data_IF_203817066421
#
_entry.id   IF_203817066421
#
_cell.length_a   1.000
_cell.length_b   1.000
_cell.length_c   1.000
_cell.angle_alpha   90.00
_cell.angle_beta   90.00
_cell.angle_gamma   90.00
#
_symmetry.space_group_name_H-M   'P 1'
#
loop_
_entity.id
_entity.type
_entity.pdbx_description
1 polymer ?
#
# COMPACT_ATOMS: atom_id res chain seq x y z
N UNK A 1 14.57 -31.43 -8.35
CA UNK A 1 15.50 -31.09 -7.13
C UNK A 1 14.76 -31.18 -6.23
N UNK A 2 15.15 -32.23 -5.26
CA UNK A 2 14.87 -32.44 -3.99
C UNK A 2 15.36 -31.63 -2.80
N UNK A 3 14.17 -30.24 -2.78
CA UNK A 3 14.19 -29.83 -1.60
C UNK A 3 14.29 -30.56 0.09
N UNK A 4 15.08 -30.69 1.01
CA UNK A 4 14.96 -31.33 1.89
C UNK A 4 14.75 -30.80 2.78
N UNK A 5 13.18 -31.23 3.46
CA UNK A 5 12.63 -30.27 4.68
C UNK A 5 12.45 -31.35 5.58
N UNK A 6 13.14 -30.36 6.84
CA UNK A 6 13.36 -31.35 7.90
C UNK A 6 12.40 -30.00 9.57
N UNK A 7 11.80 -31.38 10.38
CA UNK A 7 11.56 -30.21 11.48
C UNK A 7 11.60 -30.86 12.75
N UNK A 8 12.37 -30.43 13.19
CA UNK A 8 12.45 -31.25 14.92
C UNK A 8 12.15 -29.80 16.13
N UNK A 9 11.89 -30.54 17.29
CA UNK A 9 11.85 -29.72 18.34
C UNK A 9 12.61 -30.34 19.38
N UNK A 10 13.14 -28.80 20.45
CA UNK A 10 14.74 -28.92 21.26
C UNK A 10 14.89 -28.18 21.85
N UNK A 11 15.03 -28.50 23.19
CA UNK A 11 14.70 -27.47 24.63
C UNK A 11 16.28 -26.78 24.52
N UNK A 12 16.05 -25.13 24.18
CA UNK A 12 17.13 -24.53 24.89
C UNK A 12 17.85 -24.47 26.30
N UNK A 13 18.31 -25.32 26.79
CA UNK A 13 19.47 -25.69 28.06
C UNK A 13 20.29 -23.99 28.60
N UNK A 14 20.55 -23.33 27.67
CA UNK A 14 21.27 -21.69 27.88
C UNK A 14 19.84 -20.83 28.64
N UNK A 15 18.62 -21.31 28.30
CA UNK A 15 17.77 -20.29 28.86
C UNK A 15 16.64 -20.55 29.86
N UNK A 16 16.79 -21.75 30.78
CA UNK A 16 16.42 -21.88 31.89
C UNK A 16 15.97 -20.78 32.43
N UNK A 17 14.95 -21.04 32.87
CA UNK A 17 13.64 -20.24 33.61
C UNK A 17 14.10 -20.55 35.82
N UNK A 18 13.68 -19.30 36.32
CA UNK A 18 13.96 -19.56 37.51
C UNK A 18 13.34 -20.46 38.20
N UNK A 19 11.71 -21.11 37.42
CA UNK A 19 11.64 -22.44 38.23
C UNK A 19 11.94 -24.05 37.92
N UNK A 20 13.22 -23.78 37.13
CA UNK A 20 13.85 -24.97 36.31
C UNK A 20 13.47 -25.51 35.11
N UNK A 21 12.59 -24.88 34.77
CA UNK A 21 12.26 -25.10 33.30
C UNK A 21 13.39 -24.91 32.14
N UNK A 22 12.88 -25.68 31.24
CA UNK A 22 13.28 -25.32 29.84
C UNK A 22 12.46 -24.58 28.37
N UNK A 23 12.42 -23.51 27.84
CA UNK A 23 11.64 -23.39 26.80
C UNK A 23 11.81 -24.29 25.65
N UNK A 24 10.87 -24.80 24.80
CA UNK A 24 11.19 -25.80 24.01
C UNK A 24 10.65 -24.66 22.64
N UNK A 25 11.56 -25.40 21.40
CA UNK A 25 11.54 -24.54 20.16
C UNK A 25 11.73 -25.63 19.24
N UNK A 26 11.25 -25.10 18.30
CA UNK A 26 10.65 -25.72 17.05
C UNK A 26 11.54 -25.11 15.87
N UNK A 27 12.43 -26.37 15.19
CA UNK A 27 13.37 -26.07 14.14
C UNK A 27 13.11 -26.38 13.09
N UNK A 28 12.71 -25.36 11.74
CA UNK A 28 12.48 -25.81 10.48
C UNK A 28 13.62 -25.73 9.46
N UNK A 29 14.23 -26.85 9.04
CA UNK A 29 15.06 -26.88 7.84
C UNK A 29 14.80 -27.43 6.29
N UNK A 30 15.51 -26.13 5.54
CA UNK A 30 15.14 -26.18 4.52
C UNK A 30 16.38 -25.77 3.36
N UNK A 31 16.63 -26.99 2.56
CA UNK A 31 17.86 -27.01 2.15
C UNK A 31 18.95 -26.12 2.67
N UNK A 32 19.38 -26.87 3.58
CA UNK A 32 20.44 -26.96 4.78
C UNK A 32 20.30 -24.96 5.96
N UNK A 33 19.01 -24.89 5.56
CA UNK A 33 18.77 -23.56 6.15
C UNK A 33 18.00 -23.41 7.13
N UNK A 34 18.31 -23.31 8.50
CA UNK A 34 17.56 -23.67 9.35
C UNK A 34 16.84 -22.11 10.35
N UNK A 35 15.18 -22.40 10.74
CA UNK A 35 15.04 -21.13 11.34
C UNK A 35 14.43 -21.42 12.29
N UNK A 36 14.39 -20.79 13.60
CA UNK A 36 14.09 -21.39 15.21
C UNK A 36 12.38 -20.99 15.41
N UNK A 37 11.69 -21.00 15.78
CA UNK A 37 10.47 -20.52 16.05
C UNK A 37 9.94 -21.29 17.92
N UNK A 38 10.08 -20.47 18.35
CA UNK A 38 9.37 -20.64 20.07
C UNK A 38 8.26 -21.42 19.94
N UNK A 39 7.91 -22.44 20.62
CA UNK A 39 6.88 -23.34 21.27
C UNK A 39 5.99 -22.75 21.93
N UNK A 40 6.50 -21.89 22.88
CA UNK A 40 5.57 -21.29 24.18
C UNK A 40 5.27 -22.63 24.76
N UNK A 41 6.12 -23.20 25.04
CA UNK A 41 5.53 -24.35 25.99
C UNK A 41 7.11 -24.46 26.66
N UNK A 42 7.36 -25.02 28.29
CA UNK A 42 8.55 -25.40 28.84
C UNK A 42 8.66 -26.56 29.53
N UNK A 43 9.66 -27.18 30.03
CA UNK A 43 9.83 -28.57 30.67
C UNK A 43 10.72 -28.50 30.95
N UNK A 44 10.81 -29.50 31.89
CA UNK A 44 12.07 -30.13 32.40
C UNK A 44 12.89 -30.51 31.80
N UNK A 45 14.06 -30.18 32.06
CA UNK A 45 15.30 -30.97 31.06
C UNK A 45 15.63 -32.37 30.98
N UNK A 46 15.27 -32.90 32.38
CA UNK A 46 15.21 -33.88 32.55
C UNK A 46 13.95 -34.85 32.33
N UNK A 47 12.64 -34.46 31.90
CA UNK A 47 11.76 -34.89 31.36
C UNK A 47 11.47 -34.87 29.57
N UNK A 48 13.08 -34.59 29.19
CA UNK A 48 12.63 -34.24 27.69
C UNK A 48 13.65 -35.47 26.97
N UNK A 49 12.85 -36.20 25.68
CA UNK A 49 13.84 -37.01 25.22
C UNK A 49 14.70 -36.10 24.01
N UNK A 50 16.02 -35.91 23.90
CA UNK A 50 16.43 -35.60 22.75
C UNK A 50 16.49 -36.35 21.47
N UNK A 51 16.54 -37.81 21.44
CA UNK A 51 16.43 -38.79 20.50
C UNK A 51 14.87 -38.23 20.02
N UNK A 52 13.93 -38.67 20.47
CA UNK A 52 12.46 -38.79 20.05
C UNK A 52 11.83 -37.11 19.99
N UNK A 53 12.65 -35.95 20.24
CA UNK A 53 12.33 -34.83 20.22
C UNK A 53 10.79 -34.67 20.61
N UNK A 54 10.53 -35.47 22.20
CA UNK A 54 9.21 -34.82 23.14
C UNK A 54 9.40 -35.24 24.69
N UNK A 55 8.49 -34.80 24.97
CA UNK A 55 8.35 -35.21 26.65
C UNK A 55 8.33 -36.65 27.04
N UNK A 56 8.94 -37.37 28.06
CA UNK A 56 9.37 -38.65 28.72
C UNK A 56 7.99 -38.81 29.29
N UNK A 57 7.72 -40.09 29.35
CA UNK A 57 6.75 -40.72 30.21
C UNK A 57 5.51 -40.43 29.81
N UNK A 58 4.20 -41.27 30.44
CA UNK A 58 3.00 -41.51 29.90
C UNK A 58 2.01 -40.65 31.17
N UNK A 59 2.60 -39.65 31.97
CA UNK A 59 1.81 -38.60 32.51
C UNK A 59 0.87 -37.86 31.81
N UNK A 60 -0.30 -37.16 32.19
CA UNK A 60 -1.28 -36.44 31.55
C UNK A 60 -0.79 -35.02 30.98
N UNK A 61 0.22 -34.60 32.04
CA UNK A 61 1.30 -34.16 31.26
C UNK A 61 1.90 -33.97 29.93
N UNK A 62 2.78 -35.02 30.37
CA UNK A 62 3.47 -35.50 28.87
C UNK A 62 2.50 -35.37 28.17
N UNK A 63 1.51 -35.96 27.66
CA UNK A 63 0.39 -36.65 26.57
C UNK A 63 0.19 -35.32 25.90
N UNK A 64 -0.23 -34.22 27.04
CA UNK A 64 -0.96 -33.07 26.15
C UNK A 64 0.19 -31.99 25.54
N UNK A 65 0.98 -31.87 26.25
CA UNK A 65 2.35 -31.70 25.49
C UNK A 65 2.91 -32.11 24.35
N UNK A 66 3.04 -33.85 24.07
CA UNK A 66 3.57 -33.97 23.06
C UNK A 66 2.15 -34.04 21.90
N UNK A 67 0.70 -33.76 22.13
CA UNK A 67 0.04 -33.57 21.47
C UNK A 67 0.04 -32.28 20.90
N UNK A 68 0.23 -31.32 21.65
CA UNK A 68 0.39 -29.99 21.52
C UNK A 68 1.87 -29.40 20.07
N UNK A 69 2.52 -30.57 20.44
CA UNK A 69 3.62 -30.61 19.64
C UNK A 69 3.58 -30.98 18.59
N UNK A 70 2.40 -32.08 18.26
CA UNK A 70 2.09 -32.72 16.81
C UNK A 70 1.08 -31.46 15.82
N UNK A 71 0.58 -31.23 17.45
CA UNK A 71 -0.49 -30.03 16.41
C UNK A 71 -0.43 -29.01 15.60
N UNK A 72 1.41 -28.40 16.49
CA UNK A 72 2.35 -27.20 15.99
C UNK A 72 2.85 -28.21 14.67
N UNK A 73 3.49 -28.87 14.68
CA UNK A 73 4.19 -29.89 13.75
C UNK A 73 3.12 -30.03 12.40
N UNK A 74 1.73 -30.41 12.44
CA UNK A 74 1.42 -30.67 11.60
C UNK A 74 0.58 -28.94 10.70
N UNK A 75 0.47 -28.11 11.26
CA UNK A 75 0.16 -26.77 11.23
C UNK A 75 1.41 -26.61 10.31
N UNK A 76 3.02 -26.85 10.56
CA UNK A 76 3.81 -26.17 10.08
C UNK A 76 3.70 -26.91 8.46
N UNK A 77 3.49 -28.21 8.56
CA UNK A 77 3.40 -28.94 6.95
C UNK A 77 1.94 -28.36 6.56
N UNK A 78 0.91 -27.68 6.83
CA UNK A 78 -0.48 -27.27 6.16
C UNK A 78 0.19 -25.93 5.41
N UNK A 79 1.30 -25.00 5.80
CA UNK A 79 2.20 -23.74 5.60
C UNK A 79 2.69 -24.01 4.43
N UNK A 80 3.42 -25.26 4.66
CA UNK A 80 4.66 -25.53 3.76
C UNK A 80 3.81 -25.79 2.35
N UNK A 81 2.71 -26.72 2.40
CA UNK A 81 2.11 -27.31 1.45
C UNK A 81 1.09 -26.23 0.71
N UNK A 82 0.95 -25.12 1.40
CA UNK A 82 0.14 -23.72 0.83
C UNK A 82 0.84 -22.73 -0.02
N UNK A 83 1.96 -23.09 0.59
CA UNK A 83 3.50 -22.05 -0.45
C UNK A 83 4.01 -22.57 -1.18
N UNK A 84 4.06 -24.02 -1.39
CA UNK A 84 4.72 -24.93 -2.85
C UNK A 84 3.24 -24.66 -3.31
N UNK A 85 1.93 -24.46 -2.98
CA UNK A 85 1.12 -24.65 -4.24
C UNK A 85 0.40 -22.98 -4.87
N UNK A 86 1.05 -22.15 -4.29
CA UNK A 86 1.66 -20.68 -4.57
C UNK A 86 2.20 -20.61 -5.59
N UNK A 87 3.31 -21.52 -5.97
CA UNK A 87 4.66 -21.16 -6.55
C UNK A 87 5.42 -20.22 -6.09
N UNK A 88 5.73 -20.08 -4.65
CA UNK A 88 6.46 -19.22 -4.19
C UNK A 88 7.69 -19.91 -3.64
N UNK A 89 8.69 -19.30 -3.79
CA UNK A 89 10.25 -19.76 -2.99
C UNK A 89 10.17 -20.31 -1.65
N UNK A 90 9.73 -21.01 -1.14
CA UNK A 90 9.70 -21.53 -0.04
C UNK A 90 11.69 -21.76 0.79
N UNK A 91 11.42 -20.81 1.53
CA UNK A 91 12.35 -20.84 2.74
C UNK A 91 12.16 -21.24 3.87
N UNK A 92 13.36 -21.48 4.84
CA UNK A 92 13.03 -21.37 6.12
C UNK A 92 12.47 -20.74 7.44
N UNK A 93 13.38 -19.29 6.62
CA UNK A 93 12.65 -18.04 7.26
C UNK A 93 11.43 -17.60 6.48
N UNK A 94 10.96 -17.51 5.32
CA UNK A 94 9.53 -17.38 4.53
C UNK A 94 8.59 -18.03 5.35
N UNK A 95 8.23 -19.36 5.69
CA UNK A 95 7.47 -20.80 6.35
C UNK A 95 7.46 -19.91 7.82
N UNK A 96 8.50 -19.82 8.17
CA UNK A 96 9.05 -19.16 9.62
C UNK A 96 7.88 -17.70 10.22
N UNK A 97 8.28 -16.76 8.95
CA UNK A 97 7.53 -15.71 8.67
C UNK A 97 5.83 -15.66 8.69
N UNK A 98 5.36 -16.72 7.80
CA UNK A 98 4.44 -17.29 7.50
C UNK A 98 3.82 -17.57 8.72
N UNK A 99 3.94 -18.58 9.47
CA UNK A 99 3.44 -19.23 10.70
C UNK A 99 3.80 -18.14 11.47
N UNK A 100 4.23 -17.42 11.64
CA UNK A 100 4.37 -15.88 12.80
C UNK A 100 3.40 -15.28 12.15
N UNK A 101 2.77 -14.63 11.32
CA UNK A 101 2.05 -13.89 10.73
C UNK A 101 2.76 -12.39 10.12
N UNK A 102 4.29 -12.96 10.41
CA UNK A 102 4.87 -11.88 10.22
C UNK A 102 5.77 -11.99 8.72
N UNK A 103 4.79 -12.45 7.82
CA UNK A 103 5.33 -12.55 5.99
C UNK A 103 4.30 -11.17 5.58
N UNK A 104 3.92 -10.73 5.94
CA UNK A 104 3.66 -9.51 5.66
C UNK A 104 4.68 -8.18 5.50
N UNK A 105 5.21 -8.31 4.34
CA UNK A 105 6.24 -7.10 4.26
C UNK A 105 5.19 -5.94 3.93
N UNK A 106 5.31 -5.05 5.03
CA UNK A 106 4.74 -4.15 5.05
C UNK A 106 5.63 -3.39 4.18
N UNK A 107 4.27 -2.48 3.54
CA UNK A 107 4.32 -1.55 2.31
C UNK A 107 3.74 -0.43 3.21
N UNK A 108 4.52 0.86 2.90
CA UNK A 108 3.74 2.05 3.43
C UNK A 108 3.46 2.66 1.86
N UNK A 109 2.06 3.71 2.40
CA UNK A 109 1.50 4.25 1.07
C UNK A 109 2.41 5.27 0.48
N UNK A 110 2.69 6.15 1.34
CA UNK A 110 3.36 7.80 1.26
C UNK A 110 5.34 7.08 0.42
N UNK A 111 6.15 6.20 0.37
CA UNK A 111 7.00 5.97 -0.09
C UNK A 111 6.98 5.48 -1.84
N UNK A 112 5.73 4.65 -1.71
CA UNK A 112 5.44 4.86 -2.76
C UNK A 112 4.56 5.40 -4.39
N UNK A 113 4.01 6.67 -3.31
CA UNK A 113 3.42 7.33 -3.97
C UNK A 113 4.89 8.54 -4.62
N UNK A 114 5.31 8.76 -3.38
CA UNK A 114 6.83 9.69 -3.77
C UNK A 114 7.66 8.88 -4.74
N UNK A 115 7.90 7.67 -4.80
CA UNK A 115 8.42 6.98 -5.74
C UNK A 115 7.81 7.16 -7.05
N UNK A 116 6.51 6.82 -7.65
CA UNK A 116 5.91 7.54 -8.59
C UNK A 116 6.04 8.90 -9.39
N UNK A 117 6.08 10.03 -8.01
CA UNK A 117 6.31 11.10 -8.14
C UNK A 117 7.45 11.55 -8.84
N UNK A 118 8.38 11.09 -8.12
CA UNK A 118 10.03 11.45 -8.35
C UNK A 118 10.06 10.43 -9.88
N UNK A 119 9.73 9.20 -10.41
CA UNK A 119 9.46 9.29 -11.87
C UNK A 119 8.53 9.55 -12.99
N UNK A 120 7.72 10.14 -12.72
CA UNK A 120 6.51 11.60 -13.36
C UNK A 120 8.28 12.63 -13.50
N UNK A 121 8.58 12.89 -12.10
CA UNK A 121 9.53 13.75 -12.59
C UNK A 121 10.69 14.17 -13.23
N UNK A 122 10.99 12.49 -13.69
CA UNK A 122 12.44 12.37 -14.44
C UNK A 122 11.82 12.07 -15.85
N UNK A 123 10.85 12.04 -15.74
CA UNK A 123 9.72 11.70 -16.91
C UNK A 123 9.26 13.30 -17.94
N UNK A 124 9.65 14.37 -17.17
CA UNK A 124 9.26 15.88 -17.65
C UNK A 124 9.77 16.34 -18.76
N UNK A 125 8.99 16.53 -19.86
CA UNK A 125 9.44 17.41 -20.90
C UNK A 125 9.89 15.90 -22.29
N UNK A 126 9.40 14.60 -21.72
CA UNK A 126 9.31 13.71 -22.66
C UNK A 126 8.00 13.62 -22.70
N UNK A 127 7.63 12.70 -21.55
CA UNK A 127 6.30 12.25 -21.75
C UNK A 127 5.30 12.55 -20.85
N UNK A 128 5.96 13.94 -20.14
CA UNK A 128 5.02 14.46 -18.96
C UNK A 128 4.84 15.86 -18.95
N UNK A 129 3.86 16.60 -19.22
CA UNK A 129 3.95 17.88 -18.79
C UNK A 129 4.24 18.26 -17.66
N UNK A 130 4.84 19.32 -17.43
CA UNK A 130 4.85 20.24 -15.65
C UNK A 130 3.96 20.19 -15.01
N UNK A 131 2.78 20.14 -15.42
CA UNK A 131 1.58 20.53 -15.01
C UNK A 131 1.12 19.28 -14.73
N UNK A 132 1.57 18.45 -15.03
CA UNK A 132 0.95 17.08 -14.43
C UNK A 132 1.63 16.08 -13.25
N UNK A 133 3.14 16.91 -13.58
CA UNK A 133 4.16 16.51 -12.11
C UNK A 133 3.33 16.86 -10.63
N UNK A 134 3.18 18.57 -10.93
CA UNK A 134 2.27 19.34 -9.95
C UNK A 134 1.09 19.09 -9.18
N UNK A 135 0.49 18.59 -10.06
CA UNK A 135 -1.10 17.74 -10.18
C UNK A 135 -0.57 16.17 -9.04
N UNK A 136 0.28 15.26 -9.43
CA UNK A 136 0.73 14.06 -8.51
C UNK A 136 1.22 15.14 -7.38
N UNK A 137 2.10 15.38 -7.12
CA UNK A 137 3.03 16.07 -5.61
C UNK A 137 2.04 16.84 -5.28
N UNK A 138 0.48 17.53 -5.66
CA UNK A 138 -0.38 17.89 -5.07
C UNK A 138 -1.13 17.03 -4.40
N UNK A 139 -1.58 15.87 -5.16
CA UNK A 139 -2.35 14.28 -4.46
C UNK A 139 -1.71 14.13 -3.16
N UNK A 140 -0.65 14.01 -3.80
CA UNK A 140 0.42 13.15 -2.39
C UNK A 140 0.26 14.11 -1.10
N UNK A 141 0.58 15.73 -1.30
CA UNK A 141 -0.18 16.31 0.15
C UNK A 141 -1.09 16.35 0.48
N UNK A 142 -2.81 15.95 -0.49
CA UNK A 142 -3.77 15.93 -0.02
C UNK A 142 -3.77 14.66 0.98
N UNK A 143 -2.77 13.64 0.19
CA UNK A 143 -3.25 11.97 0.52
C UNK A 143 -2.68 12.47 2.16
N UNK A 144 -1.44 12.59 2.48
CA UNK A 144 -0.80 12.65 3.64
C UNK A 144 -1.49 13.67 4.55
N UNK A 145 -2.23 14.99 4.23
CA UNK A 145 -3.03 15.47 4.98
C UNK A 145 -4.46 14.97 5.90
N UNK A 146 -4.89 14.53 4.79
CA UNK A 146 -6.01 13.32 5.15
C UNK A 146 -5.57 12.27 6.03
N UNK A 147 -4.58 11.46 5.97
CA UNK A 147 -3.95 10.43 6.48
C UNK A 147 -3.84 11.01 8.24
N UNK A 148 -3.36 12.00 8.44
CA UNK A 148 -3.02 12.86 9.88
C UNK A 148 -4.34 13.21 10.06
N UNK A 149 -5.10 13.63 9.24
CA UNK A 149 -6.56 14.39 10.00
C UNK A 149 -7.09 12.85 10.23
N UNK A 150 -7.34 11.74 9.50
CA UNK A 150 -8.68 10.75 9.95
C UNK A 150 -7.84 9.69 10.73
N UNK A 151 -6.62 9.12 10.70
CA UNK A 151 -6.04 8.08 11.49
C UNK A 151 -4.51 8.73 12.45
N UNK A 152 -4.18 9.86 12.47
CA UNK A 152 -3.37 10.61 13.12
C UNK A 152 -1.70 9.97 13.04
N UNK A 153 -1.94 9.63 12.18
CA UNK A 153 -0.34 8.88 11.37
C UNK A 153 0.10 9.86 10.73
N UNK A 154 1.68 9.63 10.11
CA UNK A 154 2.23 10.16 9.23
C UNK A 154 2.07 9.12 7.93
N UNK A 155 2.19 8.29 8.16
CA UNK A 155 1.60 7.45 6.54
C UNK A 155 0.58 5.50 7.02
N UNK A 156 0.42 5.13 6.36
CA UNK A 156 -0.74 4.23 6.20
C UNK A 156 0.20 3.02 5.54
N UNK A 157 -0.35 1.96 5.96
CA UNK A 157 0.03 0.12 4.89
C UNK A 157 -1.02 0.30 4.26
N UNK A 158 -0.45 -0.26 2.71
CA UNK A 158 -1.25 -0.29 1.65
C UNK A 158 -2.32 -1.56 2.03
N UNK A 159 -1.83 -1.99 2.66
CA UNK A 159 -3.32 -3.38 3.17
C UNK A 159 -4.66 -2.74 4.05
N UNK A 160 -4.01 -1.28 4.84
CA UNK A 160 -5.39 -1.08 5.37
C UNK A 160 -6.47 0.01 4.20
N UNK A 161 -5.74 0.42 3.19
CA UNK A 161 -6.56 1.12 2.10
C UNK A 161 -7.81 -0.13 1.43
N UNK A 162 -9.05 0.51 2.31
CA UNK A 162 -10.08 -0.21 1.94
C UNK A 162 -11.14 0.58 1.10
N UNK A 163 -12.22 0.04 0.46
CA UNK A 163 -13.38 1.46 0.14
C UNK A 163 -13.67 2.13 1.30
N UNK A 164 -13.54 1.47 2.39
CA UNK A 164 -13.97 3.19 3.84
C UNK A 164 -13.02 4.03 3.21
N UNK A 165 -11.79 4.22 3.52
CA UNK A 165 -10.68 4.71 3.15
C UNK A 165 -11.07 5.60 2.12
N UNK A 166 -11.33 4.86 1.09
CA UNK A 166 -11.74 5.87 -0.52
C UNK A 166 -12.63 6.82 -0.06
N UNK A 167 -13.69 6.39 0.91
CA UNK A 167 -14.82 7.26 0.97
C UNK A 167 -14.66 8.35 1.69
N UNK A 168 -13.71 7.80 2.80
CA UNK A 168 -14.00 9.11 3.87
C UNK A 168 -12.90 9.78 3.51
N UNK A 169 -11.42 9.48 1.91
CA UNK A 169 -10.94 10.54 1.70
C UNK A 169 -11.66 11.68 0.44
N UNK A 170 -12.44 10.78 -0.35
CA UNK A 170 -13.51 11.72 -1.13
C UNK A 170 -14.65 12.44 -0.01
N UNK A 171 -14.98 12.46 0.97
CA UNK A 171 -15.43 12.69 2.00
C UNK A 171 -14.57 14.48 2.35
N UNK A 172 -13.70 13.99 3.41
CA UNK A 172 -12.38 14.76 3.58
C UNK A 172 -12.00 16.26 2.15
N UNK A 173 -11.50 15.52 1.31
CA UNK A 173 -11.23 16.19 0.12
C UNK A 173 -12.69 17.70 0.01
N UNK A 174 -14.10 17.22 -0.15
CA UNK A 174 -15.15 17.97 -0.25
C UNK A 174 -15.42 18.78 0.66
N UNK A 175 -15.32 17.85 2.05
CA UNK A 175 -16.12 18.77 3.73
C UNK A 175 -14.89 19.44 4.29
N UNK A 176 -13.52 19.27 3.89
CA UNK A 176 -12.53 19.83 5.00
C UNK A 176 -11.48 20.31 4.20
N UNK A 177 -11.49 19.78 3.08
CA UNK A 177 -10.43 20.43 2.01
C UNK A 177 -11.35 21.17 1.05
N UNK A 178 -12.59 21.53 1.15
CA UNK A 178 -13.34 22.22 0.45
C UNK A 178 -13.17 22.07 -1.26
N UNK A 179 -12.88 21.18 -2.05
CA UNK A 179 -12.61 21.16 -2.87
C UNK A 179 -13.65 20.75 -3.63
N UNK A 180 -13.82 21.71 -4.88
CA UNK A 180 -14.96 21.37 -5.92
C UNK A 180 -15.02 20.44 -6.22
N UNK A 181 -16.34 19.58 -6.88
CA UNK A 181 -16.64 18.29 -7.62
C UNK A 181 -15.38 17.66 -8.60
N UNK A 182 -15.22 18.71 -9.51
CA UNK A 182 -14.08 17.79 -10.38
C UNK A 182 -12.60 18.08 -10.07
N UNK A 183 -12.61 18.82 -8.57
CA UNK A 183 -10.91 18.60 -8.20
C UNK A 183 -10.65 17.58 -7.29
N UNK A 184 -11.89 17.35 -6.44
CA UNK A 184 -12.07 16.23 -5.85
C UNK A 184 -12.16 15.13 -6.53
N UNK A 185 -12.61 14.69 -7.59
CA UNK A 185 -12.65 13.50 -8.31
C UNK A 185 -11.29 13.44 -9.39
N UNK A 186 -10.94 14.58 -9.86
CA UNK A 186 -8.93 14.65 -10.15
C UNK A 186 -7.95 13.92 -9.26
N UNK A 187 -8.16 14.57 -8.13
CA UNK A 187 -7.45 13.74 -6.80
C UNK A 187 -7.86 12.15 -6.28
N UNK A 188 -8.83 12.35 -6.51
CA UNK A 188 -9.10 10.52 -6.56
C UNK A 188 -9.03 9.94 -7.71
N UNK A 189 -8.59 10.43 -8.51
CA UNK A 189 -7.78 9.96 -10.03
C UNK A 189 -6.67 9.56 -10.03
N UNK A 190 -6.04 10.50 -9.55
CA UNK A 190 -4.65 10.50 -9.16
C UNK A 190 -4.45 9.05 -8.40
N UNK A 191 -5.01 9.46 -7.22
CA UNK A 191 -4.44 8.11 -5.91
C UNK A 191 -5.16 6.80 -6.34
N UNK A 192 -6.23 6.45 -7.74
CA UNK A 192 -6.65 5.71 -7.92
C UNK A 192 -5.49 4.94 -8.84
N UNK A 193 -4.46 5.94 -9.33
CA UNK A 193 -3.52 5.47 -10.23
C UNK A 193 -2.19 4.51 -9.59
N UNK A 194 -2.02 5.35 -8.20
CA UNK A 194 -0.93 4.43 -6.81
C UNK A 194 -2.06 2.96 -6.78
N UNK A 195 -2.70 3.10 -6.22
CA UNK A 195 -3.65 1.72 -5.76
C UNK A 195 -3.74 0.84 -6.78
N UNK A 196 -3.85 1.70 -8.22
CA UNK A 196 -3.34 0.21 -9.86
C UNK A 196 -2.22 0.07 -9.70
N UNK A 197 -0.95 0.73 -9.06
CA UNK A 197 0.57 0.21 -9.58
C UNK A 197 0.63 -1.00 -8.46
N UNK A 198 0.16 -0.27 -7.04
CA UNK A 198 0.41 -1.38 -6.00
C UNK A 198 -0.46 -3.29 -6.11
N UNK A 199 -1.73 -2.94 -7.40
CA UNK A 199 -2.13 -3.97 -7.30
C UNK A 199 -1.40 -4.74 -8.50
N UNK A 200 -0.93 -3.83 -9.57
CA UNK A 200 0.13 -4.65 -10.57
C UNK A 200 0.97 -5.27 -10.04
N UNK A 201 1.60 -4.51 -9.01
CA UNK A 201 2.81 -5.25 -8.56
C UNK A 201 2.05 -6.31 -7.67
N UNK A 202 0.75 -7.11 -7.50
CA UNK A 202 0.94 -7.55 -6.50
C UNK A 202 0.02 -7.94 -5.53
N UNK A 203 0.76 -6.54 -4.87
CA UNK A 203 0.80 -6.45 -3.28
C UNK A 203 -0.62 -5.96 -3.02
N UNK A 204 -2.03 -5.49 -3.65
CA UNK A 204 -3.36 -5.25 -3.41
C UNK A 204 -3.92 -6.20 -4.20
N UNK A 205 -4.89 -7.35 -3.64
CA UNK A 205 -5.44 -8.33 -4.28
C UNK A 205 -6.83 -7.65 -4.57
N UNK A 206 -7.55 -6.64 -3.47
CA UNK A 206 -9.09 -6.85 -3.81
C UNK A 206 -8.84 -4.69 -3.91
N UNK A 207 -9.82 -4.72 -5.15
CA UNK A 207 -9.52 -3.19 -5.23
C UNK A 207 -10.62 -2.62 -4.36
N UNK A 208 -9.85 -1.03 -4.15
CA UNK A 208 -10.45 -0.49 -2.91
C UNK A 208 -11.55 0.35 -3.43
N UNK A 209 -11.55 0.85 -4.73
CA UNK A 209 -12.10 1.45 -5.37
C UNK A 209 -13.55 0.60 -6.52
N UNK A 210 -13.85 -0.30 -6.10
CA UNK A 210 -14.69 -1.37 -6.47
C UNK A 210 -16.38 -0.62 -6.16
N UNK A 211 -16.73 -0.29 -7.17
CA UNK A 211 -18.07 0.23 -6.99
C UNK A 211 -17.81 1.91 -6.97
N UNK A 212 -16.34 2.42 -6.79
CA UNK A 212 -16.26 4.01 -6.55
C UNK A 212 -16.78 5.22 -7.76
N UNK A 213 -18.03 5.47 -8.12
CA UNK A 213 -18.25 6.03 -9.32
C UNK A 213 -17.93 8.08 -9.40
N UNK A 214 -16.81 7.55 -10.16
CA UNK A 214 -16.54 9.35 -9.94
C UNK A 214 -17.43 9.84 -11.17
N UNK A 215 -18.17 10.91 -10.77
CA UNK A 215 -19.13 12.19 -11.49
C UNK A 215 -17.96 13.07 -11.95
N UNK A 216 -17.67 13.14 -12.96
CA UNK A 216 -17.85 14.97 -13.42
C UNK A 216 -19.01 15.76 -13.71
N UNK A 217 -18.96 16.79 -13.65
CA UNK A 217 -20.00 17.59 -13.52
C UNK A 217 -19.28 18.76 -14.66
N UNK A 218 -20.47 18.76 -15.43
CA UNK A 218 -20.19 19.80 -16.92
C UNK A 218 -20.20 20.91 -15.81
N UNK A 219 -18.94 21.63 -16.52
CA UNK A 219 -19.02 23.15 -15.96
C UNK A 219 -19.53 24.36 -17.52
N UNK A 220 -20.42 24.78 -17.47
CA UNK A 220 -20.89 25.64 -18.48
C UNK A 220 -19.81 26.74 -18.50
N UNK A 221 -18.78 26.87 -19.81
CA UNK A 221 -17.99 27.83 -19.70
C UNK A 221 -18.54 29.25 -20.34
N UNK A 222 -19.15 30.16 -20.30
CA UNK A 222 -19.53 30.83 -20.70
C UNK A 222 -18.73 31.76 -21.92
N UNK A 223 -19.43 31.80 -23.07
CA UNK A 223 -18.75 31.91 -24.44
C UNK A 223 -19.32 33.30 -24.51
N UNK A 224 -18.73 33.89 -25.24
CA UNK A 224 -19.30 35.35 -25.74
C UNK A 224 -19.52 35.28 -27.52
N UNK A 225 -20.56 36.03 -26.97
CA UNK A 225 -21.77 36.13 -28.67
C UNK A 225 -21.09 36.72 -29.46
N UNK A 226 -21.32 36.54 -30.83
CA UNK A 226 -21.07 37.47 -32.12
C UNK A 226 -21.34 39.06 -31.58
N UNK A 227 -22.10 39.69 -31.00
CA UNK A 227 -22.87 41.22 -30.69
C UNK A 227 -21.62 41.22 -29.42
N UNK A 228 -21.16 40.61 -28.43
CA UNK A 228 -20.44 41.11 -27.25
C UNK A 228 -19.03 40.91 -28.03
N UNK A 229 -18.64 40.18 -29.07
CA UNK A 229 -16.99 39.97 -29.27
C UNK A 229 -17.21 41.36 -30.22
N UNK A 230 -18.23 42.08 -30.81
CA UNK A 230 -18.39 43.66 -31.25
C UNK A 230 -18.35 44.50 -30.54
N UNK A 231 -19.28 44.40 -29.30
CA UNK A 231 -18.89 45.19 -28.20
C UNK A 231 -17.54 45.58 -28.14
N UNK A 232 -16.99 44.41 -27.75
CA UNK A 232 -15.26 44.73 -27.35
C UNK A 232 -14.53 45.10 -28.22
N UNK A 233 -14.84 45.19 -29.64
CA UNK A 233 -14.19 45.63 -31.17
C UNK A 233 -14.03 47.07 -30.38
N UNK A 234 -15.47 47.49 -30.65
CA UNK A 234 -15.91 49.08 -31.00
C UNK A 234 -15.50 49.46 -29.49
N UNK A 235 -15.24 49.23 -28.25
CA UNK A 235 -14.91 49.69 -26.86
C UNK A 235 -13.37 50.46 -27.14
N UNK A 236 -13.80 51.86 -27.23
CA UNK A 236 -12.51 52.97 -26.68
C UNK A 236 -12.42 52.21 -25.54
N UNK A 237 -10.82 52.25 -25.36
CA UNK A 237 -10.16 52.33 -23.86
C UNK A 237 -9.22 53.40 -23.81
N UNK A 238 -8.98 53.72 -22.46
CA UNK A 238 -8.25 55.31 -22.14
C UNK A 238 -6.67 55.01 -22.48
N UNK A 239 -5.96 53.47 -22.33
CA UNK A 239 -4.77 52.86 -22.09
C UNK A 239 -4.38 52.41 -23.47
N UNK A 240 -3.84 52.77 -23.83
CA UNK A 240 -2.61 51.89 -24.88
C UNK A 240 -2.50 50.46 -25.04
N UNK A 241 -2.22 50.20 -23.57
CA UNK A 241 -2.32 49.14 -22.85
C UNK A 241 -3.02 47.78 -22.72
N UNK A 242 -4.38 48.77 -22.81
CA UNK A 242 -5.76 47.94 -22.54
C UNK A 242 -6.14 47.68 -24.53
N UNK A 243 -6.24 48.81 -25.42
CA UNK A 243 -6.15 48.21 -26.80
C UNK A 243 -5.43 47.39 -27.20
N UNK A 244 -4.24 47.11 -27.04
CA UNK A 244 -3.13 46.26 -26.96
C UNK A 244 -3.73 44.59 -26.97
N UNK A 245 -4.33 44.53 -25.46
CA UNK A 245 -4.73 43.98 -24.85
C UNK A 245 -6.34 43.33 -25.58
N UNK A 246 -7.03 44.01 -26.26
CA UNK A 246 -8.54 43.87 -27.08
C UNK A 246 -8.13 43.25 -27.79
N UNK A 247 -7.01 44.12 -28.91
CA UNK A 247 -6.24 43.33 -30.12
C UNK A 247 -6.34 41.95 -30.28
N UNK A 248 -5.21 41.55 -29.44
CA UNK A 248 -4.90 40.57 -29.14
C UNK A 248 -5.49 39.27 -29.52
N UNK A 249 -6.85 39.66 -28.15
CA UNK A 249 -8.43 38.94 -27.73
C UNK A 249 -8.64 38.44 -28.50
N UNK A 250 -8.82 39.95 -29.69
CA UNK A 250 -10.11 39.78 -31.01
C UNK A 250 -9.32 39.04 -31.40
N UNK A 251 -7.81 38.74 -31.92
CA UNK A 251 -7.26 38.20 -32.66
C UNK A 251 -7.27 36.62 -32.18
N UNK A 252 -7.23 36.30 -31.36
CA UNK A 252 -7.76 34.83 -30.85
C UNK A 252 -8.46 34.47 -30.99
N UNK A 253 -9.81 35.12 -30.47
CA UNK A 253 -11.26 34.97 -31.11
C UNK A 253 -11.36 35.13 -32.46
N UNK A 254 -11.07 34.86 -33.42
CA UNK A 254 -11.50 35.02 -35.04
C UNK A 254 -10.59 34.36 -35.27
N UNK A 255 -9.31 33.97 -34.61
CA UNK A 255 -8.00 32.64 -35.46
C UNK A 255 -8.07 31.66 -34.46
N UNK A 256 -8.92 31.38 -33.53
CA UNK A 256 -8.97 30.36 -32.94
C UNK A 256 -7.53 29.96 -32.07
N UNK A 257 -6.44 31.02 -32.14
CA UNK A 257 -4.87 30.62 -31.56
C UNK A 257 -5.19 31.00 -30.03
N UNK A 258 -4.80 30.28 -29.57
CA UNK A 258 -4.45 30.20 -28.19
C UNK A 258 -3.35 31.81 -27.28
N UNK A 259 -3.50 32.84 -26.51
CA UNK A 259 -3.12 33.88 -26.05
C UNK A 259 -1.43 33.15 -25.41
N UNK A 260 -0.97 31.91 -25.09
CA UNK A 260 -0.05 31.64 -24.78
C UNK A 260 0.93 31.43 -26.79
N UNK A 261 0.96 31.54 -27.18
CA UNK A 261 1.74 31.40 -28.25
C UNK A 261 2.32 32.71 -28.85
N UNK A 262 1.86 33.77 -28.73
CA UNK A 262 2.53 35.04 -28.70
C UNK A 262 3.12 35.95 -27.25
#
# INVERSE_FOLDING_TARGET
MNKTFNLLFFIKKNKIRTNGTAPIYLRITIDGKAADIAAKRYIDPKKWDVKAHKALGNSQEAKTLNLYLKTLEQKVYDFHYLMLKEENFVTAESLKSKLLGTDIEQRMLIPIFQEHNDKVEALVGQDFAPGTLERYKTSLKHTQEFINWKYKVSDIDIMEIDHGFVSDYDFWLRSVRKCGNNTAVKYLKNFKKIIRLCMAHGWITKDPFLGYKAKIKAVERPYLTKEEIQMIYEKEFASDRLNQVRDIFLFSCYTGLAYVIY
#
